data_IF_442307540613
#
_entry.id   IF_442307540613
#
_cell.length_a   1.000
_cell.length_b   1.000
_cell.length_c   1.000
_cell.angle_alpha   90.00
_cell.angle_beta   90.00
_cell.angle_gamma   90.00
#
_symmetry.space_group_name_H-M   'P 1'
#
loop_
_entity.id
_entity.type
_entity.pdbx_description
1 polymer ?
#
# COMPACT_ATOMS: atom_id res chain seq x y z
N UNK A 1 -8.12 23.13 21.03
CA UNK A 1 -7.03 22.59 20.61
C UNK A 1 -7.75 22.10 19.10
N UNK A 2 -7.71 22.75 17.83
CA UNK A 2 -8.48 22.38 16.52
C UNK A 2 -7.78 20.75 16.33
N UNK A 3 -8.90 20.23 15.66
CA UNK A 3 -8.95 18.84 14.94
C UNK A 3 -8.60 19.80 13.49
N UNK A 4 -7.42 20.15 13.39
CA UNK A 4 -6.40 20.31 12.23
C UNK A 4 -6.96 19.33 11.57
N UNK A 5 -7.92 20.00 9.98
CA UNK A 5 -7.77 18.74 8.88
C UNK A 5 -7.55 18.22 8.43
N UNK A 6 -6.68 16.74 9.42
CA UNK A 6 -5.62 16.03 9.24
C UNK A 6 -6.68 14.49 8.23
N UNK A 7 -8.42 14.57 8.52
CA UNK A 7 -9.04 13.58 8.01
C UNK A 7 -8.98 13.80 6.37
N UNK A 8 -9.03 14.74 5.98
CA UNK A 8 -8.86 15.00 4.85
C UNK A 8 -7.37 14.59 4.25
N UNK A 9 -6.68 14.97 4.88
CA UNK A 9 -5.08 14.80 4.53
C UNK A 9 -4.83 12.90 4.41
N UNK A 10 -4.77 12.84 5.25
CA UNK A 10 -4.82 11.13 5.20
C UNK A 10 -5.56 10.65 4.27
N UNK A 11 -6.99 10.85 3.87
CA UNK A 11 -7.51 10.56 2.66
C UNK A 11 -7.19 10.61 1.64
N UNK A 12 -6.53 11.68 1.31
CA UNK A 12 -5.43 12.20 0.29
C UNK A 12 -4.51 11.55 0.14
N UNK A 13 -3.79 11.34 1.28
CA UNK A 13 -2.69 10.39 0.91
C UNK A 13 -2.82 9.04 0.65
N UNK A 14 -3.93 8.37 1.01
CA UNK A 14 -4.03 7.01 0.93
C UNK A 14 -4.63 6.94 -0.25
N UNK A 15 -5.46 8.21 -1.06
CA UNK A 15 -5.94 7.93 -2.28
C UNK A 15 -4.62 8.10 -3.49
N UNK A 16 -3.94 8.89 -3.09
CA UNK A 16 -2.23 9.26 -3.76
C UNK A 16 -1.73 7.74 -4.07
N UNK A 17 -1.68 7.01 -2.60
CA UNK A 17 -1.03 5.97 -3.05
C UNK A 17 -1.60 5.08 -3.71
N UNK A 18 -3.37 4.74 -3.79
CA UNK A 18 -4.22 3.80 -4.37
C UNK A 18 -3.94 4.85 -5.91
N UNK A 19 -3.86 5.76 -6.10
CA UNK A 19 -3.71 5.75 -7.54
C UNK A 19 -2.16 5.49 -8.13
N UNK A 20 -1.20 5.40 -7.27
CA UNK A 20 -0.05 4.62 -7.59
C UNK A 20 -0.09 3.31 -7.99
N UNK A 21 -0.86 2.56 -6.75
CA UNK A 21 -0.96 1.14 -7.39
C UNK A 21 -1.70 0.72 -8.65
N UNK A 22 -2.67 1.31 -8.92
CA UNK A 22 -3.29 1.41 -10.25
C UNK A 22 -2.58 1.61 -11.33
N UNK A 23 -1.43 2.61 -11.02
CA UNK A 23 -0.78 2.66 -12.26
C UNK A 23 0.72 1.95 -12.55
N UNK A 24 0.87 1.16 -11.32
CA UNK A 24 1.54 0.13 -11.54
C UNK A 24 1.04 -1.42 -12.48
N UNK A 25 -0.44 -1.67 -12.04
CA UNK A 25 -1.25 -2.68 -13.03
C UNK A 25 -0.88 -2.09 -14.59
N UNK A 26 -1.58 -1.01 -15.03
CA UNK A 26 -1.30 -0.40 -16.11
C UNK A 26 -0.01 -0.52 -16.52
N UNK A 27 0.73 -0.95 -16.06
CA UNK A 27 2.28 -0.65 -16.42
C UNK A 27 3.06 -2.26 -16.50
N UNK A 28 2.36 -3.06 -15.58
CA UNK A 28 2.80 -4.54 -15.12
C UNK A 28 3.35 -5.23 -15.97
N UNK A 29 3.54 -5.01 -17.56
CA UNK A 29 4.45 -6.28 -18.60
C UNK A 29 5.97 -5.83 -18.47
N UNK A 30 6.02 -4.17 -18.09
CA UNK A 30 7.28 -3.37 -18.19
C UNK A 30 7.81 -3.46 -17.17
N UNK A 31 7.05 -3.77 -16.12
CA UNK A 31 8.04 -4.09 -14.54
C UNK A 31 8.83 -5.91 -14.80
N UNK A 32 8.09 -6.42 -15.25
CA UNK A 32 7.87 -7.91 -14.75
C UNK A 32 8.78 -8.27 -16.22
N UNK A 33 8.74 -7.35 -17.43
CA UNK A 33 9.90 -7.82 -18.86
C UNK A 33 11.58 -7.72 -17.86
N UNK A 34 11.44 -6.22 -17.18
CA UNK A 34 12.82 -5.51 -16.51
C UNK A 34 12.87 -6.34 -15.59
N UNK A 35 12.16 -7.60 -14.87
CA UNK A 35 12.51 -7.92 -13.95
C UNK A 35 13.20 -9.71 -14.41
N UNK A 36 13.20 -9.82 -15.43
CA UNK A 36 13.57 -11.14 -15.55
C UNK A 36 15.20 -10.70 -16.47
N UNK A 37 15.82 -11.53 -16.18
CA UNK A 37 17.41 -11.54 -17.17
C UNK A 37 17.55 -11.50 -17.99
N UNK A 38 18.23 -10.64 -19.05
CA UNK A 38 18.43 -10.58 -20.22
C UNK A 38 18.84 -12.37 -21.01
N UNK A 39 19.56 -13.22 -20.16
CA UNK A 39 19.55 -14.54 -20.60
C UNK A 39 18.16 -15.40 -20.33
N UNK A 40 17.52 -15.17 -20.07
CA UNK A 40 16.11 -15.87 -19.38
C UNK A 40 14.96 -14.98 -20.39
N UNK A 41 15.40 -14.65 -20.88
CA UNK A 41 14.01 -13.25 -21.67
C UNK A 41 13.07 -14.69 -22.36
N UNK A 42 13.45 -15.10 -22.84
CA UNK A 42 12.53 -16.61 -23.65
C UNK A 42 11.62 -17.61 -22.67
N UNK A 43 11.84 -17.36 -21.16
CA UNK A 43 11.53 -18.19 -20.14
C UNK A 43 10.31 -17.95 -19.79
N UNK A 44 8.93 -18.78 -20.81
CA UNK A 44 7.62 -18.16 -20.37
C UNK A 44 7.27 -18.81 -18.86
N UNK A 45 8.08 -19.82 -18.20
CA UNK A 45 7.65 -20.31 -16.50
C UNK A 45 7.43 -18.99 -16.08
N UNK A 46 8.80 -18.65 -15.99
CA UNK A 46 9.28 -17.54 -15.00
C UNK A 46 8.68 -16.28 -15.35
N UNK A 47 8.26 -15.67 -16.77
CA UNK A 47 7.38 -15.18 -16.99
C UNK A 47 5.98 -14.88 -16.32
N UNK A 48 5.08 -16.23 -16.23
CA UNK A 48 4.38 -16.21 -15.54
C UNK A 48 4.23 -16.35 -13.95
N UNK A 49 5.29 -16.91 -13.47
CA UNK A 49 5.44 -16.63 -11.99
C UNK A 49 5.55 -15.58 -11.59
N UNK A 50 6.45 -14.72 -12.32
CA UNK A 50 6.87 -13.22 -11.96
C UNK A 50 4.77 -12.13 -12.11
N UNK A 51 4.87 -12.33 -12.79
CA UNK A 51 3.21 -11.81 -13.68
C UNK A 51 2.51 -12.20 -12.00
N UNK A 52 2.21 -13.40 -11.67
CA UNK A 52 1.23 -13.79 -10.44
C UNK A 52 1.36 -13.47 -9.57
N UNK A 53 3.24 -13.13 -8.97
CA UNK A 53 3.77 -12.61 -8.18
C UNK A 53 3.43 -11.62 -7.89
N UNK A 54 3.68 -10.48 -8.86
CA UNK A 54 3.52 -8.93 -8.76
C UNK A 54 1.65 -8.58 -8.85
N UNK A 55 1.08 -9.52 -9.49
CA UNK A 55 -0.75 -9.39 -9.44
C UNK A 55 -0.88 -9.26 -8.20
N UNK A 56 -0.67 -10.29 -7.59
CA UNK A 56 -0.65 -10.94 -5.89
C UNK A 56 -0.34 -9.53 -4.98
N UNK A 57 0.79 -9.52 -5.25
CA UNK A 57 1.32 -8.14 -3.85
C UNK A 57 0.65 -6.47 -4.14
N UNK A 58 0.91 -6.31 -5.39
CA UNK A 58 -0.19 -5.45 -5.98
C UNK A 58 -1.87 -5.56 -5.55
N UNK A 59 -2.23 -6.39 -5.53
CA UNK A 59 -4.34 -6.96 -5.42
C UNK A 59 -3.61 -6.96 -3.55
N UNK A 60 -3.36 -7.34 -3.14
CA UNK A 60 -2.92 -7.27 -1.23
C UNK A 60 -2.74 -5.69 -1.11
N UNK A 61 -2.23 -4.94 -1.75
CA UNK A 61 -1.77 -3.49 -1.42
C UNK A 61 -2.52 -2.94 -1.72
N UNK A 62 -4.08 -3.08 -2.66
CA UNK A 62 -4.93 -2.55 -3.01
C UNK A 62 -6.21 -2.66 -1.86
N UNK A 63 -5.68 -3.63 -1.61
CA UNK A 63 -6.81 -4.79 -0.69
C UNK A 63 -6.56 -4.30 0.70
N UNK A 64 -5.60 -4.44 0.91
CA UNK A 64 -5.60 -2.92 2.35
C UNK A 64 -5.64 -1.47 1.94
N UNK A 65 -5.35 -0.61 1.51
CA UNK A 65 -5.25 0.64 1.03
C UNK A 65 -7.01 0.69 0.99
N UNK A 66 -8.07 -0.23 0.42
CA UNK A 66 -9.25 0.03 0.58
C UNK A 66 -9.91 -0.40 1.95
N UNK A 67 -9.36 -1.11 2.56
CA UNK A 67 -9.90 -1.77 4.16
C UNK A 67 -9.68 -0.14 4.91
N UNK A 68 -8.87 0.08 4.85
CA UNK A 68 -7.73 1.17 5.17
C UNK A 68 -8.73 2.83 5.53
N UNK A 69 -9.48 2.67 3.84
CA UNK A 69 -9.91 4.15 3.66
C UNK A 69 -11.57 3.49 4.60
N UNK A 70 -12.31 2.48 4.07
CA UNK A 70 -13.16 2.12 4.97
C UNK A 70 -13.51 2.28 6.64
N UNK A 71 -11.75 2.01 7.10
CA UNK A 71 -11.69 1.61 8.63
C UNK A 71 -11.62 3.62 9.03
N UNK A 72 -11.44 4.00 7.97
CA UNK A 72 -10.46 5.84 8.48
C UNK A 72 -12.23 6.37 8.75
N UNK A 73 -13.39 6.42 7.67
CA UNK A 73 -14.29 6.70 7.46
C UNK A 73 -15.27 6.24 8.72
N UNK A 74 -14.94 5.26 9.34
CA UNK A 74 -15.43 4.81 10.91
C UNK A 74 -15.20 5.28 11.73
N UNK A 75 -13.77 5.62 12.33
CA UNK A 75 -13.11 5.93 13.52
C UNK A 75 -12.43 7.16 13.35
N UNK A 76 -12.21 7.69 14.17
CA UNK A 76 -12.06 8.93 14.48
C UNK A 76 -10.17 8.80 15.08
N UNK A 77 -9.54 8.77 14.57
CA UNK A 77 -8.40 8.03 15.44
C UNK A 77 -7.06 9.20 16.01
N UNK A 78 -6.62 8.83 17.15
CA UNK A 78 -5.40 9.18 17.64
C UNK A 78 -4.86 10.46 16.80
N UNK A 79 -4.24 11.76 17.00
CA UNK A 79 -3.29 12.08 16.79
C UNK A 79 -2.12 11.74 16.13
N UNK A 80 -1.44 11.15 16.91
CA UNK A 80 -0.04 9.82 16.45
C UNK A 80 0.03 9.50 15.73
N UNK A 81 -1.78 8.48 15.62
CA UNK A 81 -1.97 7.34 14.48
C UNK A 81 -2.12 8.12 13.37
N UNK A 82 -2.40 8.90 13.24
CA UNK A 82 -2.40 10.02 11.84
C UNK A 82 -1.68 10.76 11.47
N UNK A 83 -0.70 10.87 12.18
CA UNK A 83 0.78 11.55 11.40
C UNK A 83 1.80 10.11 11.07
N UNK A 84 1.17 9.09 11.99
CA UNK A 84 2.04 7.92 11.72
C UNK A 84 1.32 7.17 9.80
N UNK A 85 0.16 7.22 9.93
CA UNK A 85 -0.13 7.34 8.72
C UNK A 85 -0.21 7.87 7.13
N UNK A 86 -0.32 9.12 7.73
CA UNK A 86 0.28 10.53 6.45
C UNK A 86 1.70 9.91 6.14
N UNK A 87 2.46 10.31 7.12
CA UNK A 87 4.17 9.95 7.09
C UNK A 87 4.52 8.58 6.40
N UNK A 88 3.77 7.24 6.82
CA UNK A 88 3.71 6.31 5.82
C UNK A 88 3.61 6.48 4.79
N UNK A 89 2.11 6.40 4.47
CA UNK A 89 1.26 6.69 2.77
C UNK A 89 2.11 7.34 2.04
N UNK A 90 2.57 8.83 2.13
CA UNK A 90 3.99 10.14 1.59
C UNK A 90 4.75 9.57 1.24
N UNK A 91 5.96 8.85 2.06
CA UNK A 91 7.01 7.88 2.01
C UNK A 91 6.88 6.79 1.22
N UNK A 92 5.50 5.91 1.13
CA UNK A 92 5.05 5.14 0.27
C UNK A 92 5.54 5.64 -1.15
N UNK A 93 3.96 6.70 -0.87
CA UNK A 93 3.97 7.43 -2.09
C UNK A 93 4.91 7.72 -2.96
N UNK A 94 6.35 8.65 -2.46
CA UNK A 94 7.36 8.86 -3.34
C UNK A 94 8.34 7.90 -3.58
N UNK A 95 8.53 6.55 -2.78
CA UNK A 95 9.17 5.49 -3.09
C UNK A 95 8.47 4.81 -4.30
N UNK A 96 7.09 4.83 -4.56
CA UNK A 96 6.61 4.24 -5.49
C UNK A 96 6.74 4.95 -6.80
N UNK A 97 6.55 6.73 -6.93
CA UNK A 97 7.51 7.30 -7.72
C UNK A 97 8.55 6.94 -8.27
N UNK A 98 9.56 7.08 -7.49
CA UNK A 98 10.63 6.52 -7.82
C UNK A 98 10.66 5.32 -8.70
N UNK A 99 9.72 4.47 -7.86
CA UNK A 99 9.85 2.81 -8.88
C UNK A 99 8.93 3.04 -10.20
N UNK A 100 8.43 3.67 -10.59
CA UNK A 100 7.55 4.25 -11.51
C UNK A 100 8.88 4.94 -12.79
N UNK A 101 9.57 5.67 -12.46
CA UNK A 101 11.14 5.64 -12.53
C UNK A 101 12.03 5.20 -13.44
N UNK A 102 12.46 4.31 -12.50
CA UNK A 102 13.36 3.19 -12.28
C UNK A 102 12.82 1.86 -12.52
N UNK A 103 13.72 1.11 -13.22
CA UNK A 103 13.31 -0.04 -13.04
C UNK A 103 14.35 -0.76 -11.93
N UNK A 104 12.92 -2.06 -11.41
CA UNK A 104 13.28 -2.57 -10.46
C UNK A 104 12.69 -3.87 -10.52
N UNK A 105 13.55 -4.65 -9.87
CA UNK A 105 13.04 -6.46 -9.32
C UNK A 105 11.78 -6.60 -8.68
N UNK A 106 10.80 -7.30 -8.91
CA UNK A 106 9.70 -7.81 -7.97
C UNK A 106 9.30 -7.99 -6.94
N UNK A 107 11.14 -8.48 -6.28
CA UNK A 107 10.81 -8.64 -4.90
C UNK A 107 10.98 -7.27 -4.34
N UNK A 108 11.21 -6.61 -4.77
CA UNK A 108 11.54 -5.04 -3.95
C UNK A 108 9.55 -4.11 -3.90
N UNK A 109 8.75 -5.10 -4.44
CA UNK A 109 7.40 -4.23 -4.13
C UNK A 109 6.76 -4.82 -3.21
N UNK A 110 7.50 -6.39 -2.88
CA UNK A 110 7.09 -7.02 -1.69
C UNK A 110 7.78 -6.51 -0.57
N UNK A 111 8.78 -6.03 -0.47
CA UNK A 111 9.86 -5.44 0.52
C UNK A 111 8.69 -4.10 0.75
N UNK A 112 8.48 -3.34 -0.15
CA UNK A 112 7.88 -2.23 -0.16
C UNK A 112 6.62 -2.47 0.54
N UNK A 113 5.60 -3.23 0.29
CA UNK A 113 4.40 -4.15 0.84
C UNK A 113 4.71 -4.14 2.39
N UNK A 114 5.25 -4.91 2.41
CA UNK A 114 5.62 -5.35 4.01
C UNK A 114 6.23 -3.96 5.45
N UNK A 115 6.44 -3.03 4.71
CA UNK A 115 6.85 -1.95 5.28
C UNK A 115 6.28 -0.59 5.43
N UNK A 116 5.55 -0.74 4.21
CA UNK A 116 4.53 0.45 4.44
C UNK A 116 3.21 -0.18 4.69
N UNK A 117 2.40 -1.10 3.41
CA UNK A 117 1.19 -1.53 3.76
C UNK A 117 0.77 -2.21 4.86
N UNK A 118 1.47 -3.05 5.63
CA UNK A 118 1.57 -3.97 6.49
C UNK A 118 0.94 -3.24 7.95
N UNK A 119 2.00 -2.04 8.45
CA UNK A 119 2.22 -1.73 9.53
C UNK A 119 1.18 -0.63 9.66
N UNK A 120 0.51 -0.17 8.89
CA UNK A 120 -0.22 0.97 8.22
C UNK A 120 -2.00 0.25 8.16
N UNK A 121 -2.15 -1.38 8.20
CA UNK A 121 -2.79 -1.99 8.15
C UNK A 121 -3.34 -2.04 9.56
N UNK A 122 -2.25 -2.67 10.20
CA UNK A 122 -2.13 -3.29 11.63
C UNK A 122 -2.15 -2.55 12.59
N UNK A 123 -1.89 -1.51 12.56
CA UNK A 123 -2.34 0.12 13.33
C UNK A 123 -3.84 0.06 13.15
N UNK A 124 -4.20 1.06 12.29
CA UNK A 124 -5.70 0.35 11.87
C UNK A 124 -6.67 -0.55 12.53
N UNK A 125 -5.97 -2.21 12.52
CA UNK A 125 -7.10 -3.27 12.79
C UNK A 125 -6.85 -3.30 14.21
N UNK A 126 -5.87 -2.77 14.71
CA UNK A 126 -5.37 -2.66 16.63
C UNK A 126 -6.40 -1.71 17.20
N UNK A 127 -6.69 -0.81 16.70
CA UNK A 127 -7.54 0.18 16.63
C UNK A 127 -8.76 0.01 16.77
N UNK A 128 -9.31 -0.74 15.99
CA UNK A 128 -10.89 -0.76 15.37
C UNK A 128 -10.86 -2.14 16.69
N UNK A 129 -10.11 -2.80 17.01
CA UNK A 129 -10.09 -4.10 17.57
C UNK A 129 -10.63 -3.64 19.06
N UNK A 130 -9.48 -2.43 19.55
CA UNK A 130 -9.93 -1.61 20.62
C UNK A 130 -11.12 -1.08 20.62
N UNK A 131 -11.67 -0.62 20.07
CA UNK A 131 -12.88 0.43 19.65
C UNK A 131 -14.29 -1.41 20.29
N UNK A 132 -14.24 -1.78 19.56
CA UNK A 132 -15.20 -3.30 19.27
C UNK A 132 -15.44 -3.72 21.10
N UNK A 133 -14.12 -3.98 21.66
CA UNK A 133 -13.71 -4.74 22.85
C UNK A 133 -14.70 -3.52 23.72
N UNK A 134 -13.98 -2.45 23.88
CA UNK A 134 -14.72 -1.03 24.62
C UNK A 134 -15.87 -1.19 24.36
N UNK A 135 -16.91 -1.23 23.52
CA UNK A 135 -18.68 -1.57 23.47
C UNK A 135 -18.80 -2.63 23.85
N UNK A 136 -18.33 -3.75 24.06
CA UNK A 136 -18.74 -5.24 24.65
C UNK A 136 -18.95 -5.13 25.61
N UNK A 137 -17.66 -4.02 26.41
CA UNK A 137 -17.47 -3.90 28.43
C UNK A 137 -18.61 -3.02 28.72
N UNK A 138 -19.30 -1.94 28.14
CA UNK A 138 -20.01 -1.04 28.63
C UNK A 138 -21.79 -1.26 28.14
#
# INVERSE_FOLDING_TARGET
>A
MSTMNFIPSVFLAITAHACMMVTLIYNKDTFIQNSIPQSEATNAELYGALSVSFSINVGLSITFLLLELILLFRTVYSFFVNIFLLISHTISTAILVKFTFDQHPIYHFWILFIFSSMPTFLTLLAQFAKEISFKTVC
#
